data_IF_589214836043
#
_entry.id   IF_589214836043
#
_cell.length_a   1.000
_cell.length_b   1.000
_cell.length_c   1.000
_cell.angle_alpha   90.00
_cell.angle_beta   90.00
_cell.angle_gamma   90.00
#
_symmetry.space_group_name_H-M   'P 1'
#
loop_
_entity.id
_entity.type
_entity.pdbx_description
1 polymer ?
#
# COMPACT_ATOMS: atom_id res chain seq x y z
N UNK A 1 -4.00 -18.36 14.38
CA UNK A 1 -3.59 -17.12 13.73
C UNK A 1 -2.37 -16.69 14.24
N UNK A 2 -1.80 -17.06 15.51
CA UNK A 2 -0.93 -16.71 15.67
C UNK A 2 0.37 -17.83 15.88
N UNK A 3 1.51 -17.00 16.45
CA UNK A 3 2.70 -18.26 16.58
C UNK A 3 2.57 -18.43 18.06
N UNK A 4 3.13 -19.35 18.36
CA UNK A 4 3.87 -19.57 20.07
C UNK A 4 4.80 -20.09 20.46
N UNK A 5 5.36 -19.25 21.61
CA UNK A 5 6.53 -19.48 22.08
C UNK A 5 6.82 -19.91 23.20
N UNK A 6 7.14 -21.03 23.65
CA UNK A 6 7.30 -22.00 25.02
C UNK A 6 8.72 -20.63 25.43
N UNK A 7 8.27 -20.05 27.07
CA UNK A 7 9.19 -19.90 27.39
C UNK A 7 9.95 -20.88 28.36
N UNK A 8 11.74 -20.88 28.24
CA UNK A 8 13.01 -21.42 29.03
C UNK A 8 12.64 -20.99 30.51
N UNK A 9 13.09 -21.54 31.56
CA UNK A 9 13.35 -20.45 32.45
C UNK A 9 13.83 -19.30 32.60
N UNK A 10 14.92 -18.95 31.88
CA UNK A 10 15.51 -17.80 31.78
C UNK A 10 15.63 -17.01 30.72
N UNK A 11 14.32 -17.25 29.98
CA UNK A 11 14.05 -16.75 28.79
C UNK A 11 14.42 -17.04 27.88
N UNK A 12 15.34 -18.05 27.59
CA UNK A 12 15.32 -19.04 26.35
C UNK A 12 14.50 -19.56 25.24
N UNK A 13 13.97 -19.55 24.12
CA UNK A 13 12.81 -20.06 23.38
C UNK A 13 13.26 -21.46 23.57
N UNK A 14 12.38 -22.66 24.40
CA UNK A 14 12.29 -24.27 24.16
C UNK A 14 11.72 -24.34 22.94
N UNK A 15 10.75 -23.99 22.51
CA UNK A 15 9.79 -23.88 21.17
C UNK A 15 9.24 -22.85 20.47
N UNK A 16 9.25 -22.89 19.04
CA UNK A 16 8.48 -22.01 18.49
C UNK A 16 7.62 -22.34 17.63
N UNK A 17 6.26 -22.23 17.70
CA UNK A 17 5.55 -22.84 16.40
C UNK A 17 4.59 -22.09 15.57
N UNK A 18 5.08 -21.47 14.67
CA UNK A 18 4.11 -20.86 13.90
C UNK A 18 2.55 -21.39 13.52
N UNK A 19 1.66 -20.36 13.72
CA UNK A 19 0.18 -20.98 13.84
C UNK A 19 -0.40 -22.47 14.19
N UNK A 20 -0.24 -23.19 14.88
CA UNK A 20 -0.28 -24.35 15.34
C UNK A 20 -2.10 -24.57 14.88
N UNK A 21 -2.05 -25.90 14.78
CA UNK A 21 -3.89 -26.14 14.93
C UNK A 21 -4.48 -25.57 16.08
N UNK A 22 -5.85 -25.77 16.16
CA UNK A 22 -6.68 -24.81 17.05
C UNK A 22 -6.59 -25.78 18.03
N UNK A 23 -6.48 -26.90 18.05
CA UNK A 23 -6.57 -27.90 19.60
C UNK A 23 -4.96 -27.62 20.18
N UNK A 24 -4.05 -27.18 19.29
CA UNK A 24 -2.53 -27.55 19.79
C UNK A 24 -2.82 -25.70 20.34
N UNK A 25 -3.17 -25.01 20.15
CA UNK A 25 -3.37 -24.07 20.30
C UNK A 25 -3.85 -23.68 21.56
N UNK A 26 -5.09 -24.50 21.87
CA UNK A 26 -5.62 -24.66 23.33
C UNK A 26 -5.15 -25.19 24.11
N UNK A 27 -4.30 -26.22 23.60
CA UNK A 27 -3.67 -26.88 25.12
C UNK A 27 -2.39 -25.52 25.43
N UNK A 28 -1.97 -25.25 24.78
CA UNK A 28 -0.56 -24.00 24.46
C UNK A 28 -0.92 -22.78 25.55
N UNK A 29 -2.29 -22.40 25.44
CA UNK A 29 -3.26 -21.11 26.02
C UNK A 29 -3.26 -22.21 27.71
N UNK A 30 -3.93 -23.19 28.02
CA UNK A 30 -4.08 -24.10 29.31
C UNK A 30 -2.59 -24.22 29.99
N UNK A 31 -1.42 -24.62 29.27
CA UNK A 31 0.01 -24.96 29.87
C UNK A 31 0.16 -23.38 30.49
N UNK A 32 0.15 -22.33 30.08
CA UNK A 32 0.30 -21.31 30.54
C UNK A 32 2.04 -20.41 30.56
N UNK A 33 3.06 -21.77 29.83
CA UNK A 33 4.24 -21.68 29.39
C UNK A 33 4.58 -20.69 28.08
N UNK A 34 3.35 -20.82 27.19
CA UNK A 34 3.60 -19.99 26.02
C UNK A 34 2.91 -18.57 25.93
N UNK A 35 3.65 -17.98 24.65
CA UNK A 35 3.41 -16.43 24.32
C UNK A 35 2.91 -16.61 23.70
N UNK A 36 2.01 -15.36 22.83
CA UNK A 36 2.60 -15.21 21.66
C UNK A 36 3.18 -14.70 20.59
N UNK A 37 3.89 -14.94 19.54
CA UNK A 37 4.76 -14.27 18.63
C UNK A 37 4.07 -12.95 18.22
N UNK A 38 4.72 -11.87 18.63
CA UNK A 38 4.38 -10.59 18.50
C UNK A 38 4.70 -10.00 16.65
N UNK A 39 5.73 -10.29 16.35
CA UNK A 39 6.16 -10.12 15.02
C UNK A 39 7.75 -9.43 15.30
N UNK A 40 7.77 -8.84 16.29
CA UNK A 40 8.73 -7.73 16.82
C UNK A 40 10.31 -8.78 17.11
N UNK A 41 11.60 -8.28 16.19
CA UNK A 41 12.34 -9.37 17.03
C UNK A 41 13.70 -8.47 16.93
N UNK A 42 14.41 -8.77 17.66
CA UNK A 42 15.48 -7.73 18.13
C UNK A 42 17.28 -8.60 18.05
N UNK A 43 17.89 -8.33 16.96
CA UNK A 43 19.22 -9.03 17.18
C UNK A 43 20.41 -8.31 16.14
N UNK A 44 21.90 -8.81 16.44
CA UNK A 44 22.92 -8.09 15.50
C UNK A 44 22.54 -8.28 14.72
N UNK A 45 22.92 -7.49 13.58
CA UNK A 45 23.34 -7.66 11.85
C UNK A 45 23.70 -8.90 11.55
N UNK A 46 24.95 -9.16 12.56
CA UNK A 46 25.94 -9.95 12.08
C UNK A 46 25.54 -11.66 12.91
N UNK A 47 24.62 -11.44 13.68
CA UNK A 47 24.48 -12.60 14.35
C UNK A 47 22.94 -13.34 13.55
N UNK A 48 22.03 -12.29 13.06
CA UNK A 48 21.21 -12.84 11.76
C UNK A 48 21.30 -13.10 10.41
N UNK A 49 23.02 -12.47 9.82
CA UNK A 49 23.52 -13.40 8.68
C UNK A 49 24.05 -14.30 8.99
N UNK A 50 24.91 -14.52 10.32
CA UNK A 50 25.17 -16.18 10.21
C UNK A 50 24.35 -17.40 10.51
N UNK A 51 22.90 -17.01 11.33
CA UNK A 51 22.24 -17.60 11.48
C UNK A 51 20.84 -18.11 9.93
N UNK A 52 21.28 -16.90 9.02
CA UNK A 52 20.64 -17.18 7.92
C UNK A 52 21.28 -17.68 7.32
N UNK A 53 22.62 -17.86 7.32
CA UNK A 53 23.44 -18.77 6.62
C UNK A 53 23.08 -20.38 6.86
N UNK A 54 22.86 -20.53 7.68
CA UNK A 54 22.74 -21.73 8.70
C UNK A 54 21.65 -22.42 8.33
N UNK A 55 20.21 -21.54 8.05
CA UNK A 55 18.77 -22.55 8.64
C UNK A 55 18.31 -21.53 6.96
N UNK A 56 18.85 -20.41 6.33
CA UNK A 56 17.83 -20.09 5.29
C UNK A 56 18.59 -19.62 3.72
N UNK A 57 19.78 -20.52 3.52
CA UNK A 57 21.14 -20.00 2.90
C UNK A 57 20.54 -19.79 1.57
N UNK A 58 19.32 -19.98 0.65
CA UNK A 58 18.89 -19.46 -0.23
C UNK A 58 18.47 -18.20 -0.75
N UNK A 59 17.45 -17.93 0.91
CA UNK A 59 17.04 -16.46 1.11
C UNK A 59 18.45 -15.57 1.27
N UNK A 60 19.15 -15.78 1.87
CA UNK A 60 20.32 -15.08 1.95
C UNK A 60 21.22 -15.04 0.60
N UNK A 61 21.52 -16.11 0.25
CA UNK A 61 22.17 -15.60 -1.25
C UNK A 61 21.25 -14.95 -2.24
N UNK A 62 20.60 -15.10 -2.39
CA UNK A 62 18.88 -14.03 -3.00
C UNK A 62 19.04 -12.82 -2.90
N UNK A 63 19.40 -12.36 -1.39
CA UNK A 63 19.73 -11.08 -0.85
C UNK A 63 20.76 -10.65 -1.47
N UNK A 64 21.72 -11.25 -1.52
CA UNK A 64 23.29 -10.57 -1.36
C UNK A 64 23.37 -10.49 -2.86
N UNK A 65 22.63 -11.23 -3.86
CA UNK A 65 22.72 -10.93 -5.26
C UNK A 65 21.78 -9.91 -6.01
N UNK A 66 20.47 -9.65 -5.02
CA UNK A 66 19.53 -9.18 -5.03
C UNK A 66 20.09 -7.00 -4.78
N UNK A 67 20.79 -7.34 -3.75
CA UNK A 67 21.68 -5.84 -3.24
C UNK A 67 22.61 -5.61 -4.07
N UNK A 68 23.61 -6.68 -4.39
CA UNK A 68 25.00 -6.46 -5.46
C UNK A 68 24.49 -6.25 -7.01
N UNK A 69 23.18 -6.47 -7.51
CA UNK A 69 22.88 -6.34 -8.59
C UNK A 69 21.41 -4.98 -9.27
N UNK A 70 21.45 -4.59 -7.60
CA UNK A 70 20.35 -3.17 -7.55
C UNK A 70 21.03 -1.74 -7.79
N UNK A 71 20.40 -0.95 -8.13
CA UNK A 71 20.37 -0.03 -8.28
C UNK A 71 20.49 1.46 -7.54
N UNK A 72 20.73 2.41 -6.72
CA UNK A 72 19.80 3.99 -6.73
C UNK A 72 19.00 3.83 -7.67
N UNK A 73 17.58 4.33 -6.94
CA UNK A 73 16.74 5.48 -7.70
C UNK A 73 15.66 6.50 -6.88
N UNK A 74 17.03 7.73 -7.49
CA UNK A 74 16.55 8.88 -6.33
C UNK A 74 17.26 8.37 -5.23
N UNK A 75 16.07 8.43 -4.15
CA UNK A 75 16.04 8.29 -2.53
C UNK A 75 15.99 6.96 -2.20
N UNK A 76 15.48 6.19 -3.39
CA UNK A 76 15.36 4.74 -3.19
C UNK A 76 16.43 3.80 -3.21
N UNK A 77 16.46 2.60 -3.21
CA UNK A 77 17.55 1.46 -3.75
C UNK A 77 16.91 0.46 -4.26
N UNK A 78 16.46 0.28 -5.82
CA UNK A 78 15.93 -0.23 -6.03
C UNK A 78 16.63 -1.98 -6.15
N UNK A 79 16.43 -3.49 -5.39
CA UNK A 79 16.69 -4.47 -5.60
C UNK A 79 16.49 -4.89 -6.82
N UNK A 80 17.91 -6.08 -7.31
CA UNK A 80 17.34 -6.31 -8.77
C UNK A 80 16.28 -7.35 -8.76
N UNK A 81 14.93 -7.14 -9.89
CA UNK A 81 14.05 -7.90 -9.90
C UNK A 81 13.63 -9.24 -10.11
N UNK A 82 14.92 -9.71 -11.06
CA UNK A 82 15.32 -10.99 -11.08
C UNK A 82 15.81 -11.86 -9.78
N UNK A 83 16.61 -11.01 -8.94
CA UNK A 83 17.33 -11.62 -7.93
C UNK A 83 15.75 -12.00 -7.21
N UNK A 84 15.01 -11.02 -6.67
CA UNK A 84 13.78 -10.74 -5.75
C UNK A 84 12.41 -11.91 -6.04
N UNK A 85 12.59 -11.81 -7.34
CA UNK A 85 11.51 -12.93 -7.63
C UNK A 85 12.18 -14.87 -7.83
N UNK A 86 13.38 -14.90 -7.81
CA UNK A 86 14.14 -16.32 -7.16
C UNK A 86 14.22 -16.70 -5.67
N UNK A 87 13.80 -15.47 -4.86
CA UNK A 87 14.13 -15.54 -3.64
C UNK A 87 13.22 -16.40 -2.85
N UNK A 88 13.75 -17.24 -2.26
CA UNK A 88 11.83 -17.71 -1.90
C UNK A 88 11.16 -16.94 -1.03
N UNK A 89 9.77 -17.12 -0.67
CA UNK A 89 8.88 -16.48 0.05
C UNK A 89 8.33 -17.25 0.94
N UNK A 90 9.42 -17.15 1.98
CA UNK A 90 8.93 -17.52 3.56
C UNK A 90 9.22 -16.67 4.64
N UNK A 91 8.63 -16.91 5.49
CA UNK A 91 8.17 -15.97 6.57
C UNK A 91 9.76 -15.95 7.15
N UNK A 92 10.03 -15.09 8.64
CA UNK A 92 11.02 -14.78 9.17
C UNK A 92 11.16 -16.17 10.20
N UNK A 93 9.68 -16.51 10.66
CA UNK A 93 9.42 -17.27 11.85
C UNK A 93 9.10 -18.72 10.82
N UNK A 94 9.36 -19.45 10.10
CA UNK A 94 9.72 -20.60 9.42
C UNK A 94 11.12 -20.66 9.12
N UNK A 95 11.76 -19.96 8.27
CA UNK A 95 12.78 -19.44 7.31
C UNK A 95 14.02 -19.49 8.44
N UNK A 96 13.30 -19.16 9.92
CA UNK A 96 14.64 -18.96 10.94
C UNK A 96 14.35 -19.50 12.34
N UNK A 97 13.19 -18.76 12.75
CA UNK A 97 12.50 -18.83 13.87
C UNK A 97 12.61 -19.93 14.64
N UNK A 98 11.89 -21.11 14.19
CA UNK A 98 11.57 -22.26 14.35
C UNK A 98 12.69 -22.62 14.18
N UNK A 99 14.05 -22.89 14.03
CA UNK A 99 14.68 -23.70 13.73
C UNK A 99 16.06 -22.95 14.31
N UNK A 100 16.17 -21.77 14.88
CA UNK A 100 17.08 -21.15 15.73
C UNK A 100 17.46 -21.78 17.09
N UNK A 101 18.52 -22.47 17.87
CA UNK A 101 18.89 -22.96 18.77
C UNK A 101 19.21 -21.48 20.15
N UNK A 102 19.63 -19.73 19.42
CA UNK A 102 19.59 -19.39 20.19
C UNK A 102 18.81 -17.82 20.41
N UNK A 103 17.33 -18.74 20.01
CA UNK A 103 16.31 -17.44 19.98
C UNK A 103 16.32 -17.54 21.85
N UNK A 104 15.49 -15.73 22.33
CA UNK A 104 15.13 -15.74 23.90
C UNK A 104 13.91 -14.57 23.58
N UNK A 105 13.17 -14.69 24.61
CA UNK A 105 12.24 -14.41 24.63
C UNK A 105 11.93 -13.41 26.12
N UNK A 106 11.50 -11.71 25.76
CA UNK A 106 10.85 -10.96 26.32
C UNK A 106 9.53 -10.63 26.30
N UNK A 107 9.03 -11.42 27.45
CA UNK A 107 7.46 -10.98 27.41
C UNK A 107 7.19 -9.54 27.85
N UNK A 108 6.05 -9.16 27.19
CA UNK A 108 5.56 -7.76 27.53
C UNK A 108 3.97 -8.29 27.51
N UNK A 109 3.22 -6.78 28.29
CA UNK A 109 2.14 -6.57 28.73
C UNK A 109 1.80 -5.01 28.36
N UNK A 110 1.62 -5.06 26.79
CA UNK A 110 1.53 -3.49 26.05
C UNK A 110 0.20 -3.07 25.17
N UNK A 111 -0.64 -4.22 26.05
CA UNK A 111 -2.20 -3.76 24.84
C UNK A 111 -2.01 -4.22 23.44
N UNK A 112 -0.88 -5.28 23.13
CA UNK A 112 -0.92 -5.40 21.53
C UNK A 112 -1.71 -6.30 21.08
N UNK A 113 -2.16 -5.54 19.57
CA UNK A 113 -2.98 -6.01 18.66
C UNK A 113 -2.10 -6.37 17.36
N UNK A 114 -2.12 -7.35 16.19
CA UNK A 114 -1.65 -7.26 15.32
C UNK A 114 -2.90 -7.02 13.77
N UNK A 115 -3.75 -6.29 14.75
CA UNK A 115 -5.35 -5.30 14.03
C UNK A 115 -4.85 -6.17 12.28
N UNK A 116 -5.33 -7.33 12.37
CA UNK A 116 -5.33 -8.76 11.24
C UNK A 116 -6.88 -8.24 10.52
N UNK A 117 -7.44 -7.48 11.29
CA UNK A 117 -8.96 -7.33 10.74
C UNK A 117 -9.60 -6.25 10.90
N UNK A 118 -10.87 -6.14 10.45
CA UNK A 118 -11.52 -5.01 10.71
C UNK A 118 -12.33 -5.03 11.98
N UNK A 119 -12.67 -6.29 12.06
CA UNK A 119 -12.95 -6.22 14.04
C UNK A 119 -12.43 -6.38 14.85
N UNK A 120 -10.79 -6.89 14.70
CA UNK A 120 -9.89 -6.09 15.61
C UNK A 120 -9.31 -5.02 15.45
N UNK A 121 -10.10 -3.88 14.75
CA UNK A 121 -9.91 -2.21 14.75
C UNK A 121 -10.97 -1.98 15.39
N UNK A 122 -12.24 -2.53 15.25
CA UNK A 122 -13.51 -2.05 15.51
C UNK A 122 -13.31 -2.78 17.38
N UNK A 123 -12.38 -3.40 18.00
CA UNK A 123 -11.89 -3.65 19.39
C UNK A 123 -11.66 -2.91 20.50
N UNK A 124 -10.26 -2.30 19.62
CA UNK A 124 -9.34 -1.35 19.66
C UNK A 124 -9.71 0.06 19.95
N UNK A 125 -10.68 0.51 18.83
CA UNK A 125 -11.05 1.69 18.66
C UNK A 125 -12.48 2.39 19.97
N UNK A 126 -12.36 3.67 20.26
CA UNK A 126 -13.50 4.20 21.25
C UNK A 126 -14.77 4.17 20.64
N UNK A 127 -15.70 3.42 21.45
CA UNK A 127 -17.27 3.17 20.99
C UNK A 127 -18.40 3.96 21.83
N UNK A 128 -19.42 4.21 20.89
CA UNK A 128 -20.20 5.46 21.28
C UNK A 128 -21.03 4.81 22.23
N UNK A 129 -22.11 5.09 22.82
CA UNK A 129 -23.39 4.75 23.68
C UNK A 129 -23.50 3.80 23.37
N UNK A 130 -24.03 3.71 21.98
CA UNK A 130 -24.61 2.24 21.36
C UNK A 130 -23.58 1.27 20.53
N UNK A 131 -22.33 1.50 21.54
CA UNK A 131 -21.28 0.28 20.92
C UNK A 131 -20.85 0.54 19.32
N UNK A 132 -20.79 1.64 18.79
CA UNK A 132 -20.59 1.82 17.45
C UNK A 132 -19.28 2.61 16.92
N UNK A 133 -18.25 2.24 16.06
CA UNK A 133 -17.07 3.15 16.08
C UNK A 133 -17.70 3.40 14.68
N UNK A 134 -17.43 5.21 15.30
CA UNK A 134 -17.47 6.29 13.63
C UNK A 134 -16.56 6.93 12.85
N UNK A 135 -15.62 6.55 12.20
CA UNK A 135 -14.99 7.29 11.34
C UNK A 135 -15.42 8.39 9.58
N UNK A 136 -15.07 9.57 10.27
CA UNK A 136 -14.95 10.35 8.92
C UNK A 136 -16.48 10.58 8.63
N UNK A 137 -17.00 11.23 7.67
CA UNK A 137 -18.44 11.77 6.98
C UNK A 137 -19.80 10.58 7.32
N UNK A 138 -19.76 10.50 8.94
CA UNK A 138 -20.71 9.17 8.68
C UNK A 138 -21.79 10.03 9.87
N UNK A 139 -23.15 9.42 9.55
CA UNK A 139 -24.33 9.50 10.38
C UNK A 139 -25.44 7.98 10.66
N UNK A 140 -25.53 8.37 11.97
CA UNK A 140 -25.84 6.92 12.40
C UNK A 140 -27.54 7.04 12.93
N UNK A 141 -28.11 6.73 12.42
CA UNK A 141 -29.47 6.16 13.21
C UNK A 141 -30.39 4.68 13.58
N UNK A 142 -30.65 4.74 14.99
CA UNK A 142 -31.13 3.14 15.18
C UNK A 142 -29.68 2.29 14.94
N UNK A 143 -28.75 2.71 15.13
CA UNK A 143 -27.61 1.28 14.84
C UNK A 143 -26.79 1.47 16.26
N UNK A 144 -26.54 0.27 15.99
CA UNK A 144 -25.56 -0.50 16.97
C UNK A 144 -24.17 -1.30 16.90
N UNK A 145 -23.13 -1.62 17.59
CA UNK A 145 -22.09 -2.60 17.54
C UNK A 145 -21.60 -2.84 16.17
N UNK A 146 -22.05 -1.47 15.59
CA UNK A 146 -21.24 -1.42 14.44
C UNK A 146 -19.77 -0.72 14.17
N UNK A 147 -19.27 -1.02 13.15
CA UNK A 147 -18.09 -0.42 12.64
C UNK A 147 -18.50 0.70 11.38
N UNK A 148 -18.36 1.65 10.98
CA UNK A 148 -18.98 2.58 10.41
C UNK A 148 -17.49 3.58 9.93
N UNK A 149 -16.89 3.59 8.29
CA UNK A 149 -15.78 4.58 8.16
C UNK A 149 -16.00 4.61 6.44
N UNK A 150 -15.97 6.25 6.90
CA UNK A 150 -16.25 6.56 5.25
C UNK A 150 -14.67 8.13 5.18
N UNK A 151 -14.68 7.78 3.95
CA UNK A 151 -13.48 8.17 3.75
C UNK A 151 -13.47 9.26 2.23
N UNK A 152 -14.47 9.41 1.60
CA UNK A 152 -14.59 10.18 0.44
C UNK A 152 -16.24 10.71 0.71
N UNK A 153 -17.45 9.81 0.51
CA UNK A 153 -18.39 10.60 0.88
C UNK A 153 -19.05 10.35 2.40
N UNK A 154 -20.52 10.84 2.24
CA UNK A 154 -21.40 10.93 3.12
C UNK A 154 -21.59 9.37 3.12
N UNK A 155 -21.62 8.47 4.72
CA UNK A 155 -22.00 7.31 5.26
C UNK A 155 -22.91 7.34 5.88
N UNK A 156 -24.66 7.83 5.43
CA UNK A 156 -25.41 7.40 6.62
C UNK A 156 -25.90 5.64 6.61
N UNK A 157 -26.21 5.38 8.05
CA UNK A 157 -26.85 3.41 8.19
C UNK A 157 -27.87 4.38 9.33
N UNK A 158 -28.83 3.40 8.98
CA UNK A 158 -30.13 3.23 9.82
C UNK A 158 -30.59 1.63 10.23
N UNK A 159 -30.99 1.26 11.46
CA UNK A 159 -31.38 0.07 12.00
C UNK A 159 -30.56 -1.10 11.52
N UNK A 160 -28.99 -0.57 11.56
CA UNK A 160 -27.76 -1.59 11.08
C UNK A 160 -27.39 -1.87 12.85
N UNK A 161 -26.91 -3.37 12.89
CA UNK A 161 -26.64 -3.98 14.36
C UNK A 161 -25.25 -4.88 14.05
N UNK A 162 -24.29 -4.76 14.47
CA UNK A 162 -23.17 -6.06 14.48
C UNK A 162 -23.05 -5.49 12.92
N UNK A 163 -22.35 -4.53 12.10
CA UNK A 163 -22.65 -4.21 11.03
C UNK A 163 -20.93 -3.59 10.62
N UNK A 164 -20.02 -4.25 9.41
CA UNK A 164 -18.80 -3.22 9.23
C UNK A 164 -19.28 -2.76 7.68
N UNK A 165 -19.29 -1.65 8.11
CA UNK A 165 -18.95 -0.51 6.50
C UNK A 165 -18.34 0.33 6.78
N UNK A 166 -17.64 0.09 5.35
CA UNK A 166 -16.15 0.66 5.19
C UNK A 166 -16.71 1.34 3.66
N UNK A 167 -16.53 2.66 3.44
CA UNK A 167 -16.70 3.41 2.35
C UNK A 167 -15.10 3.82 2.44
N UNK A 168 -14.42 3.91 0.91
CA UNK A 168 -13.02 4.18 0.54
C UNK A 168 -13.51 4.43 -0.94
N UNK A 169 -12.60 5.50 -1.61
CA UNK A 169 -13.04 6.28 -3.09
C UNK A 169 -13.21 5.73 -3.48
N UNK A 170 -12.95 4.51 -3.68
CA UNK A 170 -13.20 3.10 -5.21
C UNK A 170 -13.92 2.66 -4.94
N UNK A 171 -14.56 1.54 -3.44
CA UNK A 171 -14.51 0.58 -2.99
C UNK A 171 -15.78 0.85 -1.53
N UNK A 172 -17.20 0.43 -1.76
CA UNK A 172 -17.59 0.22 -0.50
C UNK A 172 -17.81 -1.23 0.16
N UNK A 173 -17.56 -1.61 1.16
CA UNK A 173 -17.40 -3.09 1.89
C UNK A 173 -18.55 -3.18 2.55
N UNK A 174 -19.37 -3.58 2.81
CA UNK A 174 -20.49 -4.09 3.85
C UNK A 174 -20.84 -5.28 3.87
N UNK A 175 -20.55 -5.93 5.57
CA UNK A 175 -20.48 -6.89 5.84
C UNK A 175 -21.04 -7.08 7.39
N UNK A 176 -20.83 -8.33 8.10
CA UNK A 176 -21.43 -8.87 9.90
C UNK A 176 -20.17 -8.40 9.88
N UNK A 177 -19.67 -7.75 10.97
CA UNK A 177 -18.63 -7.62 11.46
C UNK A 177 -17.57 -8.59 12.34
N UNK A 178 -18.76 -9.96 12.01
CA UNK A 178 -18.03 -11.19 12.47
C UNK A 178 -17.43 -11.78 11.41
N UNK A 179 -17.48 -11.59 10.29
CA UNK A 179 -17.24 -11.81 8.91
C UNK A 179 -16.06 -11.07 8.28
N UNK A 180 -15.32 -10.13 9.08
CA UNK A 180 -14.75 -8.98 8.49
C UNK A 180 -13.25 -9.46 7.97
N UNK A 181 -13.06 -11.27 8.23
CA UNK A 181 -11.78 -11.54 7.59
C UNK A 181 -12.49 -12.35 5.90
N UNK A 182 -13.54 -12.50 5.95
CA UNK A 182 -13.96 -12.91 4.40
C UNK A 182 -13.85 -11.37 3.60
N UNK A 183 -13.22 -10.86 3.79
CA UNK A 183 -12.77 -9.38 2.75
C UNK A 183 -11.83 -10.35 2.08
N UNK A 184 -10.80 -11.32 2.20
CA UNK A 184 -9.54 -11.93 1.15
C UNK A 184 -10.23 -12.76 0.49
N UNK A 185 -11.92 -13.34 0.36
CA UNK A 185 -12.53 -13.85 -0.71
C UNK A 185 -12.98 -12.60 -1.87
N UNK A 186 -13.05 -11.27 -0.74
CA UNK A 186 -13.51 -10.65 -2.45
C UNK A 186 -12.30 -9.93 -3.28
N UNK A 187 -11.52 -10.19 -2.42
CA UNK A 187 -10.04 -9.51 -3.45
C UNK A 187 -9.42 -11.06 -3.89
N UNK A 188 -9.78 -11.71 -3.78
CA UNK A 188 -9.49 -13.04 -4.73
C UNK A 188 -10.47 -12.85 -6.02
N UNK A 189 -11.69 -12.58 -5.57
CA UNK A 189 -12.80 -12.63 -6.61
C UNK A 189 -12.41 -11.09 -7.89
N UNK A 190 -12.09 -9.99 -7.01
CA UNK A 190 -11.69 -8.97 -8.12
C UNK A 190 -10.69 -9.24 -8.92
N UNK A 191 -9.62 -10.05 -8.31
CA UNK A 191 -8.40 -10.90 -8.88
C UNK A 191 -8.74 -11.30 -10.39
N UNK A 192 -9.67 -12.80 -9.81
CA UNK A 192 -9.80 -13.43 -10.73
C UNK A 192 -10.67 -12.54 -12.37
N UNK A 193 -11.16 -11.71 -11.51
CA UNK A 193 -11.77 -10.58 -12.94
C UNK A 193 -11.18 -9.51 -13.43
N UNK A 194 -10.15 -9.90 -12.66
CA UNK A 194 -8.81 -8.30 -13.55
C UNK A 194 -9.39 -6.92 -12.75
N UNK A 195 -10.22 -6.86 -11.92
CA UNK A 195 -10.94 -5.53 -12.31
C UNK A 195 -9.48 -4.59 -11.12
N UNK A 196 -9.48 -3.18 -11.00
CA UNK A 196 -8.69 -2.56 -10.64
C UNK A 196 -8.46 -2.38 -9.42
N UNK A 197 -9.77 -2.36 -8.49
CA UNK A 197 -9.98 -1.81 -6.98
C UNK A 197 -8.59 -2.43 -6.42
N UNK A 198 -8.15 -3.49 -6.78
CA UNK A 198 -7.12 -4.08 -5.26
C UNK A 198 -5.84 -4.00 -6.01
N UNK A 199 -5.42 -3.48 -7.64
CA UNK A 199 -4.44 -2.95 -8.13
C UNK A 199 -4.04 -1.63 -8.28
N UNK A 200 -4.82 -0.60 -7.98
CA UNK A 200 -4.36 1.04 -7.68
C UNK A 200 -5.46 1.60 -7.52
N UNK A 201 -4.39 2.12 -6.06
CA UNK A 201 -5.04 2.90 -5.17
C UNK A 201 -5.25 4.59 -6.03
N UNK A 202 -6.40 4.95 -6.16
CA UNK A 202 -6.78 6.20 -6.58
C UNK A 202 -5.71 6.99 -7.04
N UNK A 203 -4.85 7.44 -6.04
CA UNK A 203 -3.59 8.43 -5.96
C UNK A 203 -2.01 7.77 -5.76
N UNK A 204 -1.09 7.68 -7.20
CA UNK A 204 -0.22 7.01 -7.34
C UNK A 204 0.66 8.05 -6.96
N UNK A 205 1.76 7.56 -6.32
CA UNK A 205 3.55 8.38 -5.92
C UNK A 205 4.44 8.31 -6.16
N UNK A 206 5.02 9.01 -7.02
CA UNK A 206 6.02 9.24 -7.90
C UNK A 206 7.38 10.00 -7.08
N UNK A 207 8.42 9.75 -7.33
CA UNK A 207 9.70 10.40 -7.15
C UNK A 207 9.27 12.57 -7.17
N UNK A 208 8.37 12.86 -8.39
CA UNK A 208 8.32 14.28 -8.64
C UNK A 208 6.89 14.38 -7.67
N UNK A 209 6.18 13.85 -7.47
CA UNK A 209 4.88 14.28 -6.81
C UNK A 209 3.97 13.05 -6.51
N UNK A 210 2.80 13.42 -7.34
CA UNK A 210 1.81 12.23 -7.41
C UNK A 210 1.05 12.96 -8.40
N UNK A 211 -0.24 11.32 -8.65
CA UNK A 211 -1.33 11.72 -9.57
C UNK A 211 -2.57 11.13 -9.09
N UNK A 212 -3.57 12.00 -9.00
CA UNK A 212 -4.89 10.99 -8.14
C UNK A 212 -5.89 10.94 -9.52
N UNK A 213 -6.48 9.96 -10.05
CA UNK A 213 -7.41 9.31 -11.20
C UNK A 213 -8.50 9.47 -10.75
N UNK A 214 -9.59 10.82 -11.17
CA UNK A 214 -10.75 11.61 -10.71
C UNK A 214 -11.93 10.70 -11.42
N UNK A 215 -11.44 10.84 -12.53
CA UNK A 215 -12.76 9.58 -13.62
C UNK A 215 -12.14 9.38 -14.69
N UNK A 216 -12.76 7.77 -15.23
CA UNK A 216 -12.09 7.47 -16.01
C UNK A 216 -13.48 6.64 -17.08
N UNK A 217 -13.91 7.55 -18.40
CA UNK A 217 -14.47 6.76 -19.00
C UNK A 217 -14.56 6.16 -20.32
N UNK A 218 -14.45 5.46 -20.85
CA UNK A 218 -14.53 4.96 -22.44
C UNK A 218 -13.59 5.80 -23.10
N UNK A 219 -14.44 7.38 -23.15
CA UNK A 219 -13.41 8.32 -24.12
C UNK A 219 -12.37 9.70 -23.27
N UNK A 220 -12.55 9.01 -22.11
CA UNK A 220 -11.65 10.02 -21.33
C UNK A 220 -11.03 9.58 -19.95
N UNK A 221 -10.09 10.23 -19.17
CA UNK A 221 -9.59 10.33 -18.10
C UNK A 221 -9.39 11.72 -17.80
N UNK A 222 -9.69 11.49 -16.21
CA UNK A 222 -9.70 12.74 -15.93
C UNK A 222 -8.36 12.89 -14.38
N UNK A 223 -7.45 13.60 -14.39
CA UNK A 223 -6.17 12.92 -13.36
C UNK A 223 -6.16 14.30 -12.59
N UNK A 224 -5.60 14.52 -11.07
CA UNK A 224 -5.12 15.47 -10.45
C UNK A 224 -3.86 15.25 -10.46
N UNK A 225 -2.75 15.53 -10.96
CA UNK A 225 -1.69 16.21 -10.89
C UNK A 225 -0.79 17.22 -9.94
N UNK A 226 -0.25 16.56 -9.06
CA UNK A 226 0.68 17.15 -7.97
C UNK A 226 2.01 17.10 -8.28
N UNK A 227 2.97 18.12 -8.54
CA UNK A 227 4.35 18.23 -8.73
C UNK A 227 4.53 19.16 -7.53
N UNK A 228 5.85 18.51 -7.13
CA UNK A 228 6.71 18.87 -5.66
C UNK A 228 7.50 20.34 -6.54
N UNK A 229 7.66 21.08 -5.70
CA UNK A 229 8.50 22.11 -5.92
C UNK A 229 9.94 21.08 -6.85
N UNK A 230 10.62 22.26 -7.58
CA UNK A 230 11.97 22.36 -8.39
C UNK A 230 11.53 20.67 -9.22
N UNK A 231 10.34 19.88 -8.98
CA UNK A 231 10.46 18.61 -9.29
C UNK A 231 9.74 18.95 -11.13
N UNK A 232 10.28 17.86 -12.01
CA UNK A 232 9.53 17.26 -13.15
C UNK A 232 8.87 16.11 -13.42
N UNK A 233 8.23 16.34 -14.51
CA UNK A 233 7.88 14.77 -15.65
C UNK A 233 8.74 14.58 -16.15
N UNK A 234 8.87 13.40 -16.84
CA UNK A 234 9.84 12.19 -17.61
C UNK A 234 8.73 13.39 -19.14
N UNK A 235 10.27 13.59 -20.03
CA UNK A 235 9.23 14.31 -21.33
C UNK A 235 8.82 13.09 -22.21
N UNK A 236 8.20 13.04 -22.74
CA UNK A 236 7.33 11.91 -22.86
C UNK A 236 6.36 12.18 -24.12
N UNK A 237 5.45 11.23 -24.86
CA UNK A 237 4.58 11.61 -25.76
C UNK A 237 3.19 10.75 -26.16
N UNK A 238 2.59 10.56 -26.30
CA UNK A 238 1.61 9.27 -26.40
C UNK A 238 0.78 9.62 -28.06
N UNK A 239 0.39 8.75 -28.33
CA UNK A 239 0.06 8.21 -30.00
C UNK A 239 -1.73 8.19 -30.27
N UNK A 240 -2.11 7.92 -28.72
CA UNK A 240 -3.20 7.47 -29.20
C UNK A 240 -4.34 9.14 -28.85
N UNK A 241 -3.97 9.85 -27.32
CA UNK A 241 -4.83 10.47 -27.13
C UNK A 241 -4.07 12.20 -26.74
N UNK A 242 -5.19 13.33 -27.08
CA UNK A 242 -4.50 14.58 -26.53
C UNK A 242 -5.04 14.76 -25.20
N UNK A 243 -4.37 16.34 -24.26
CA UNK A 243 -4.47 16.10 -23.07
C UNK A 243 -5.11 17.98 -23.40
N UNK A 244 -5.30 17.99 -22.17
CA UNK A 244 -6.30 19.02 -21.73
C UNK A 244 -5.67 19.64 -20.45
N UNK A 245 -4.66 20.43 -19.84
CA UNK A 245 -3.76 20.66 -18.77
C UNK A 245 -4.62 22.53 -18.29
N UNK A 246 -4.97 22.01 -17.44
CA UNK A 246 -5.14 23.38 -16.53
C UNK A 246 -4.49 23.40 -15.02
N UNK A 247 -3.89 24.26 -14.59
CA UNK A 247 -3.29 24.82 -13.85
C UNK A 247 -4.04 25.43 -12.47
N UNK A 248 -4.32 24.75 -11.60
CA UNK A 248 -5.27 24.91 -10.18
C UNK A 248 -4.33 25.70 -9.10
N UNK A 249 -3.36 25.25 -8.70
CA UNK A 249 -2.41 26.31 -7.77
C UNK A 249 -1.61 25.92 -8.29
N UNK A 250 -0.43 27.32 -8.54
CA UNK A 250 1.09 27.47 -8.44
C UNK A 250 1.36 27.74 -9.99
N UNK A 251 2.07 27.62 -10.43
CA UNK A 251 3.23 27.90 -12.03
C UNK A 251 3.56 26.53 -12.34
N UNK A 252 3.33 26.13 -13.45
CA UNK A 252 3.72 25.19 -14.65
C UNK A 252 4.71 25.74 -15.45
N UNK A 253 5.64 25.16 -16.06
CA UNK A 253 6.56 25.28 -16.97
C UNK A 253 6.47 23.96 -17.87
N UNK A 254 5.29 23.99 -19.10
CA UNK A 254 5.05 23.48 -19.91
C UNK A 254 5.66 23.03 -21.07
N UNK A 255 6.50 22.02 -21.40
CA UNK A 255 7.16 21.92 -23.44
C UNK A 255 6.06 21.36 -23.53
N UNK A 256 6.18 21.71 -24.63
CA UNK A 256 5.03 20.84 -25.69
C UNK A 256 5.18 21.78 -26.96
N UNK A 257 6.12 20.49 -27.73
CA UNK A 257 6.55 20.27 -29.06
C UNK A 257 7.90 21.28 -28.85
N UNK A 258 7.66 22.12 -30.06
CA UNK A 258 9.02 23.61 -29.70
C UNK A 258 9.07 24.12 -28.62
N UNK A 259 7.54 24.61 -28.45
CA UNK A 259 6.97 25.39 -27.04
C UNK A 259 7.40 25.22 -25.40
N UNK A 260 7.73 26.12 -24.43
CA UNK A 260 8.15 26.33 -23.60
C UNK A 260 6.85 27.65 -22.98
N UNK A 261 6.08 27.10 -22.33
CA UNK A 261 5.40 28.16 -21.90
C UNK A 261 4.87 27.87 -20.23
N UNK A 262 4.87 29.35 -19.89
CA UNK A 262 4.92 29.25 -18.47
C UNK A 262 2.95 29.06 -18.26
N UNK A 263 2.22 29.10 -17.57
CA UNK A 263 1.34 29.19 -16.84
C UNK A 263 1.20 29.23 -15.70
N UNK A 264 0.26 30.54 -14.97
CA UNK A 264 -0.46 30.74 -13.43
C UNK A 264 -1.73 29.68 -13.71
N UNK A 265 -2.12 29.78 -12.75
CA UNK A 265 -3.46 29.41 -11.54
C UNK A 265 -4.61 29.87 -12.84
N UNK A 266 -5.62 28.92 -13.17
CA UNK A 266 -6.79 29.41 -14.13
C UNK A 266 -6.02 29.70 -15.52
N UNK A 267 -5.11 29.37 -15.84
CA UNK A 267 -4.65 29.17 -17.47
C UNK A 267 -4.36 27.62 -17.91
N UNK A 268 -4.44 27.41 -19.27
CA UNK A 268 -4.33 26.08 -19.75
C UNK A 268 -3.51 26.12 -21.04
N UNK A 269 -3.34 24.79 -21.11
CA UNK A 269 -2.60 24.48 -22.58
C UNK A 269 -3.41 23.01 -23.20
N UNK A 270 -3.26 22.74 -24.12
CA UNK A 270 -3.33 21.76 -25.25
C UNK A 270 -2.20 21.09 -25.37
N UNK A 271 -2.41 19.81 -25.53
CA UNK A 271 -1.21 19.17 -25.92
C UNK A 271 -1.87 17.83 -26.70
N UNK A 272 -1.45 18.47 -28.09
CA UNK A 272 -1.65 17.17 -29.12
C UNK A 272 -1.20 15.85 -28.75
N UNK A 273 -1.74 14.91 -29.58
CA UNK A 273 -1.43 13.91 -30.01
C UNK A 273 -0.57 13.64 -30.98
N UNK A 274 0.82 12.74 -30.29
CA UNK A 274 1.39 13.05 -31.27
C UNK A 274 3.00 13.74 -30.82
N UNK A 275 3.09 15.04 -30.11
CA UNK A 275 3.75 16.36 -29.76
C UNK A 275 4.64 15.28 -28.72
N UNK A 276 5.90 15.36 -28.23
CA UNK A 276 6.68 15.77 -27.26
C UNK A 276 5.80 16.70 -25.82
N UNK A 277 6.15 16.77 -24.84
CA UNK A 277 5.57 17.38 -23.84
C UNK A 277 6.43 17.22 -22.74
N UNK A 278 5.86 18.19 -21.46
CA UNK A 278 6.67 17.57 -19.97
C UNK A 278 6.38 18.83 -19.24
N UNK A 279 5.78 18.14 -17.97
CA UNK A 279 5.21 19.44 -16.94
C UNK A 279 6.53 19.39 -15.72
N UNK A 280 6.92 20.69 -15.47
CA UNK A 280 7.94 21.45 -14.60
C UNK A 280 7.34 22.19 -13.54
N UNK A 281 7.60 21.59 -12.42
CA UNK A 281 7.27 22.63 -11.24
C UNK A 281 8.12 23.68 -10.53
N UNK A 282 9.00 24.83 -11.77
CA UNK A 282 9.85 26.08 -11.02
C UNK A 282 9.69 26.77 -9.77
N UNK A 283 8.59 26.21 -9.19
CA UNK A 283 7.97 26.79 -7.89
C UNK A 283 8.49 26.56 -6.77
N UNK A 284 8.34 27.26 -5.89
CA UNK A 284 8.85 27.08 -4.49
C UNK A 284 7.61 26.20 -3.56
N UNK A 285 6.25 26.09 -3.97
CA UNK A 285 4.93 25.66 -4.00
C UNK A 285 4.65 24.40 -4.40
N UNK A 286 4.00 23.42 -3.80
CA UNK A 286 3.63 22.53 -4.87
C UNK A 286 2.61 22.81 -6.06
N UNK A 287 2.88 22.79 -7.21
CA UNK A 287 2.13 22.81 -8.18
C UNK A 287 0.75 21.85 -8.18
N UNK A 288 -0.59 22.35 -8.67
CA UNK A 288 -1.29 21.59 -8.97
C UNK A 288 -2.12 21.73 -9.99
N UNK A 289 -2.20 20.35 -10.87
CA UNK A 289 -2.88 20.70 -12.15
C UNK A 289 -4.27 19.34 -12.37
N UNK A 290 -5.19 20.06 -13.40
CA UNK A 290 -6.11 18.77 -13.96
C UNK A 290 -5.68 18.70 -15.34
N UNK A 291 -5.31 17.42 -15.07
CA UNK A 291 -5.31 16.86 -16.90
C UNK A 291 -6.48 16.13 -17.02
N UNK A 292 -7.14 15.82 -18.55
CA UNK A 292 -8.43 15.56 -18.81
C UNK A 292 -7.54 14.95 -20.32
N UNK A 293 -7.69 13.83 -20.36
CA UNK A 293 -6.88 12.79 -21.78
C UNK A 293 -8.39 12.58 -21.97
N UNK A 294 -8.00 12.18 -23.61
CA UNK A 294 -8.89 12.47 -24.57
C UNK A 294 -8.60 11.73 -25.62
N UNK A 295 -8.89 10.53 -26.17
CA UNK A 295 -8.73 9.91 -26.97
C UNK A 295 -9.52 8.01 -27.01
N UNK A 296 -9.38 7.16 -28.10
CA UNK A 296 -9.49 5.90 -28.01
C UNK A 296 -8.91 5.02 -27.62
N UNK A 297 -7.67 5.24 -27.11
CA UNK A 297 -6.96 4.85 -25.69
C UNK A 297 -6.24 5.40 -25.17
N UNK A 298 -6.64 5.15 -23.98
CA UNK A 298 -5.99 5.70 -22.41
C UNK A 298 -5.22 5.17 -22.06
N UNK A 299 -4.43 3.86 -22.05
CA UNK A 299 -3.34 3.23 -21.48
C UNK A 299 -2.37 3.98 -20.95
N UNK A 300 -1.85 3.59 -19.87
CA UNK A 300 0.01 3.87 -19.38
C UNK A 300 0.77 3.90 -20.39
N UNK A 301 0.30 2.45 -21.33
CA UNK A 301 1.38 1.93 -22.12
C UNK A 301 1.39 2.16 -23.50
N UNK A 302 0.38 3.49 -24.09
CA UNK A 302 0.83 4.42 -24.47
C UNK A 302 1.69 5.62 -24.72
N UNK A 303 2.11 5.87 -23.79
CA UNK A 303 3.47 6.51 -23.25
C UNK A 303 4.99 6.40 -23.75
N UNK A 304 5.27 7.14 -24.48
CA UNK A 304 6.81 7.00 -24.84
C UNK A 304 7.97 7.79 -23.69
N UNK A 305 8.22 7.41 -23.36
CA UNK A 305 9.43 8.20 -22.82
C UNK A 305 10.54 8.49 -23.40
N UNK A 306 11.34 10.02 -23.57
CA UNK A 306 12.60 9.96 -24.25
C UNK A 306 13.90 10.17 -23.24
N UNK A 307 13.62 11.25 -22.10
CA UNK A 307 13.91 12.12 -21.44
C UNK A 307 13.75 11.66 -19.56
N UNK A 308 13.99 10.74 -18.73
CA UNK A 308 13.74 10.37 -17.40
C UNK A 308 14.72 10.01 -16.95
N UNK A 309 14.70 11.22 -16.10
CA UNK A 309 15.62 11.73 -14.97
C UNK A 309 15.51 10.72 -13.45
N UNK A 310 14.14 9.78 -13.43
CA UNK A 310 13.75 8.83 -13.02
C UNK A 310 14.12 7.28 -13.50
N UNK A 311 14.84 7.58 -13.99
CA UNK A 311 15.35 5.90 -14.61
C UNK A 311 14.49 4.81 -14.57
N UNK A 312 13.33 5.03 -15.11
CA UNK A 312 12.26 4.29 -15.57
C UNK A 312 12.11 3.80 -16.91
N UNK A 313 13.03 3.02 -17.79
CA UNK A 313 13.39 2.24 -18.76
C UNK A 313 12.36 1.19 -18.68
N UNK A 314 11.41 0.50 -18.86
CA UNK A 314 10.40 0.03 -19.79
C UNK A 314 10.42 0.04 -20.80
#
# INVERSE_FOLDING_TARGET
GYGYIEKGPQGQVVSFKEKPPVSVAEEYVQAGTYYWNSGMFAFSGQTFLEEMRSHASDILSAMEKAVKEGQPDGNFFRFSADQMERCPNDSIDYALMEKTSRAAVVTADLGWSDIGSWQALYEVLQKDDNGNVSQGNVILQDTKNSLVRAEDMLVAAVGLEDTLVVETTDAVLVAPLSRSQDVKKLVKTLKNEERDEFKFHQTVYRPWGNYSVLSVEPRYQIKRITVNPEQKLSLQMHHHRHEHWVVVKGTAKVTNGDRIILLHEDQSTYIPAGNMHRLENPGVIPLELIEVQIGSYLGEDDIVRFDDDYGRNE
#
